data_IF_703678357606
#
_entry.id   IF_703678357606
#
_cell.length_a   1.000
_cell.length_b   1.000
_cell.length_c   1.000
_cell.angle_alpha   90.00
_cell.angle_beta   90.00
_cell.angle_gamma   90.00
#
_symmetry.space_group_name_H-M   'P 1'
#
loop_
_entity.id
_entity.type
_entity.pdbx_description
1 polymer ?
#
# COMPACT_ATOMS: atom_id res chain seq x y z
N UNK A 1 9.66 -9.44 22.86
CA UNK A 1 8.54 -8.85 22.22
C UNK A 1 9.13 -8.62 20.49
N UNK A 2 8.27 -9.23 19.34
CA UNK A 2 9.25 -9.13 18.23
C UNK A 2 9.01 -7.70 18.06
N UNK A 3 10.22 -7.57 17.57
CA UNK A 3 10.24 -6.35 16.41
C UNK A 3 9.44 -6.05 15.59
N UNK A 4 8.11 -5.03 15.48
CA UNK A 4 7.65 -4.89 14.14
C UNK A 4 7.53 -3.21 13.56
N UNK A 5 7.35 -3.65 12.35
CA UNK A 5 8.07 -1.80 11.41
C UNK A 5 7.00 -2.09 10.39
N UNK A 6 7.10 -1.02 9.80
CA UNK A 6 6.87 -0.77 8.81
C UNK A 6 7.59 0.12 7.65
N UNK A 7 7.93 -0.14 6.39
CA UNK A 7 9.04 0.48 5.64
C UNK A 7 8.44 0.35 4.18
N UNK A 8 8.66 1.84 3.33
CA UNK A 8 7.76 1.86 2.19
C UNK A 8 8.69 0.80 1.60
N UNK A 9 8.52 0.43 0.20
CA UNK A 9 8.56 -0.53 -0.56
C UNK A 9 9.82 0.15 -1.61
N UNK A 10 10.87 0.01 -1.91
CA UNK A 10 11.84 0.47 -3.02
C UNK A 10 11.88 -0.46 -4.39
N UNK A 11 12.52 -0.21 -5.25
CA UNK A 11 13.19 -0.99 -6.60
C UNK A 11 13.47 -1.88 -6.50
N UNK A 12 14.42 -2.09 -5.15
CA UNK A 12 15.25 -3.58 -4.70
C UNK A 12 13.94 -5.02 -4.28
N UNK A 13 12.56 -4.74 -4.03
CA UNK A 13 11.74 -4.77 -3.85
C UNK A 13 10.61 -5.77 -4.84
N UNK A 14 10.75 -5.46 -5.89
CA UNK A 14 10.39 -5.40 -7.23
C UNK A 14 10.25 -7.18 -7.02
N UNK A 15 11.21 -8.10 -7.25
CA UNK A 15 11.12 -9.56 -7.30
C UNK A 15 10.32 -10.17 -6.23
N UNK A 16 10.32 -9.52 -5.03
CA UNK A 16 9.66 -9.54 -4.10
C UNK A 16 8.27 -9.83 -3.68
N UNK A 17 8.04 -9.12 -4.06
CA UNK A 17 6.66 -8.34 -4.75
C UNK A 17 6.31 -9.19 -5.86
N UNK A 18 6.75 -9.13 -6.62
CA UNK A 18 6.52 -10.09 -7.73
C UNK A 18 5.77 -11.58 -7.37
N UNK A 19 6.76 -11.97 -6.60
CA UNK A 19 6.52 -13.25 -6.43
C UNK A 19 5.13 -13.78 -5.00
N UNK A 20 5.23 -12.52 -4.00
CA UNK A 20 4.06 -12.50 -3.26
C UNK A 20 2.69 -12.29 -4.55
N UNK A 21 2.50 -11.35 -5.30
CA UNK A 21 1.17 -11.04 -6.19
C UNK A 21 0.96 -12.03 -6.82
N UNK A 22 2.09 -13.28 -7.51
CA UNK A 22 1.87 -14.01 -8.00
C UNK A 22 1.55 -15.91 -7.12
N UNK A 23 1.66 -15.72 -6.01
CA UNK A 23 0.99 -16.62 -4.82
C UNK A 23 -0.19 -16.96 -5.47
N UNK A 24 -0.53 -18.47 -5.30
CA UNK A 24 -2.29 -18.92 -6.43
C UNK A 24 -2.90 -18.50 -5.29
N UNK A 25 -3.27 -18.15 -3.66
CA UNK A 25 -4.06 -17.77 -2.30
C UNK A 25 -4.40 -15.90 -2.56
N UNK A 26 -3.16 -15.46 -3.06
CA UNK A 26 -3.40 -14.01 -3.00
C UNK A 26 -4.12 -13.55 -4.34
N UNK A 27 -3.52 -14.84 -5.40
CA UNK A 27 -4.40 -14.39 -7.22
C UNK A 27 -5.99 -14.57 -6.33
N UNK A 28 -6.02 -15.48 -5.96
CA UNK A 28 -7.73 -15.95 -5.67
C UNK A 28 -8.40 -15.42 -4.88
N UNK A 29 -7.69 -14.54 -4.07
CA UNK A 29 -8.12 -13.44 -3.47
C UNK A 29 -8.08 -12.41 -3.86
N UNK A 30 -7.74 -11.99 -5.15
CA UNK A 30 -7.51 -10.71 -5.93
C UNK A 30 -9.05 -10.38 -6.69
N UNK A 31 -9.48 -9.42 -7.69
CA UNK A 31 -10.84 -9.24 -7.92
C UNK A 31 -10.24 -10.04 -9.30
N UNK A 32 -9.25 -9.39 -9.93
CA UNK A 32 -8.27 -10.16 -10.57
C UNK A 32 -7.54 -11.09 -10.57
N UNK A 33 -8.20 -12.64 -10.99
CA UNK A 33 -7.32 -13.77 -10.85
C UNK A 33 -6.37 -14.52 -11.53
N UNK A 34 -6.20 -13.38 -12.76
CA UNK A 34 -5.43 -13.93 -13.51
C UNK A 34 -3.75 -13.81 -13.39
N UNK A 35 -3.00 -14.25 -14.02
CA UNK A 35 -1.24 -14.61 -13.16
C UNK A 35 -0.93 -13.11 -13.87
N UNK A 36 -0.05 -12.35 -13.06
CA UNK A 36 0.46 -10.99 -13.70
C UNK A 36 2.04 -11.32 -14.65
N UNK A 37 2.46 -11.18 -15.57
CA UNK A 37 3.40 -11.22 -15.90
C UNK A 37 4.61 -10.36 -15.59
N UNK A 38 5.87 -10.89 -15.59
CA UNK A 38 7.08 -10.09 -14.76
C UNK A 38 7.02 -8.57 -15.04
N UNK A 39 7.13 -8.41 -16.68
CA UNK A 39 7.12 -7.30 -17.36
C UNK A 39 5.55 -6.10 -17.19
N UNK A 40 4.21 -6.69 -16.79
CA UNK A 40 3.50 -6.13 -16.31
C UNK A 40 3.70 -5.33 -15.19
N UNK A 41 4.35 -6.56 -14.26
CA UNK A 41 4.52 -6.23 -12.96
C UNK A 41 5.60 -5.09 -12.36
N UNK A 42 6.18 -4.93 -13.28
CA UNK A 42 7.69 -4.10 -13.24
C UNK A 42 6.73 -2.66 -14.04
N UNK A 43 6.08 -2.75 -14.79
CA UNK A 43 5.49 -1.25 -15.76
C UNK A 43 4.83 -0.70 -14.85
N UNK A 44 3.72 -1.74 -13.94
CA UNK A 44 2.85 -1.44 -13.09
C UNK A 44 3.96 -0.68 -11.20
N UNK A 45 4.60 -1.09 -11.21
CA UNK A 45 5.63 -1.20 -9.94
C UNK A 45 6.37 0.31 -10.13
N UNK A 46 6.76 0.28 -11.30
CA UNK A 46 7.64 1.51 -11.22
C UNK A 46 6.62 2.60 -11.17
N UNK A 47 5.28 2.75 -11.77
CA UNK A 47 4.13 3.77 -12.05
C UNK A 47 4.00 4.10 -10.17
N UNK A 48 3.75 2.65 -9.26
CA UNK A 48 3.79 2.87 -8.17
C UNK A 48 5.04 3.53 -7.21
N UNK A 49 5.49 3.18 -7.64
CA UNK A 49 6.74 4.38 -7.14
C UNK A 49 6.80 5.55 -7.21
N UNK A 50 6.27 5.63 -8.45
CA UNK A 50 6.71 7.00 -8.56
C UNK A 50 4.84 7.79 -8.49
N UNK A 51 3.95 7.19 -8.11
CA UNK A 51 2.83 7.90 -7.60
C UNK A 51 2.55 8.91 -6.56
N UNK A 52 1.61 9.74 -6.46
CA UNK A 52 1.14 10.55 -5.44
C UNK A 52 0.56 10.09 -4.46
N UNK A 53 -0.81 9.33 -4.99
CA UNK A 53 -2.05 8.95 -4.42
C UNK A 53 -1.72 7.50 -4.17
N UNK A 54 -0.41 6.98 -4.09
CA UNK A 54 -0.53 5.25 -3.85
C UNK A 54 0.45 5.19 -3.00
N UNK A 55 1.33 4.73 -2.06
CA UNK A 55 1.99 4.03 -1.30
C UNK A 55 2.10 2.59 -0.86
N UNK A 56 2.98 1.90 -1.18
CA UNK A 56 3.75 0.46 -0.45
C UNK A 56 4.45 0.73 0.53
N UNK A 57 4.14 -0.20 1.42
CA UNK A 57 5.07 -0.66 2.81
C UNK A 57 5.25 -2.15 2.81
N UNK A 58 6.01 -2.71 2.91
CA UNK A 58 7.14 -3.77 3.97
C UNK A 58 6.61 -3.80 4.55
N UNK A 59 5.50 -5.10 5.50
CA UNK A 59 5.55 -5.26 7.20
C UNK A 59 6.67 -6.35 7.29
N UNK A 60 7.54 -5.39 8.56
CA UNK A 60 8.49 -5.98 8.71
C UNK A 60 8.67 -7.20 10.04
N UNK A 61 9.03 -7.66 10.89
CA UNK A 61 9.10 -9.06 11.45
C UNK A 61 10.25 -9.19 11.93
N UNK A 62 10.91 -8.62 13.36
CA UNK A 62 12.30 -8.74 13.38
C UNK A 62 13.05 -9.18 11.95
N UNK A 63 13.20 -7.34 11.67
CA UNK A 63 13.62 -7.17 10.03
C UNK A 63 13.49 -7.72 8.88
N UNK A 64 12.53 -9.07 9.30
CA UNK A 64 12.19 -10.02 8.03
C UNK A 64 10.82 -9.99 7.01
N UNK A 65 10.73 -9.29 6.01
CA UNK A 65 9.67 -9.16 5.18
C UNK A 65 8.68 -10.25 5.24
N UNK A 66 6.98 -10.11 6.48
CA UNK A 66 6.18 -10.92 6.31
C UNK A 66 4.98 -10.57 5.44
N UNK A 67 5.23 -9.73 5.40
CA UNK A 67 3.42 -9.37 4.27
C UNK A 67 3.84 -7.49 3.93
N UNK A 68 3.26 -6.92 2.72
CA UNK A 68 3.02 -6.08 2.53
C UNK A 68 1.70 -5.54 2.39
N UNK A 69 1.43 -4.34 2.76
CA UNK A 69 0.53 -3.10 2.95
C UNK A 69 0.31 -2.14 1.35
N UNK A 70 -0.63 -2.06 0.45
CA UNK A 70 -0.58 -1.06 -0.41
C UNK A 70 -1.80 0.10 -0.25
N UNK A 71 -1.53 1.36 0.19
CA UNK A 71 -2.79 2.41 0.06
C UNK A 71 -2.86 2.90 -1.20
N UNK A 72 -4.13 3.35 -1.28
CA UNK A 72 -4.48 3.91 -2.22
C UNK A 72 -5.27 5.62 -1.49
N UNK A 73 -4.67 6.72 -1.42
CA UNK A 73 -5.47 7.84 -1.26
C UNK A 73 -6.53 8.58 -2.03
N UNK A 74 -7.48 8.72 -1.51
CA UNK A 74 -8.53 9.61 -2.32
C UNK A 74 -8.92 10.96 -1.42
N UNK A 75 -8.10 12.15 -1.49
CA UNK A 75 -8.85 13.19 -0.55
C UNK A 75 -8.62 12.42 1.03
N UNK A 76 -9.73 12.68 2.28
CA UNK A 76 -9.51 12.52 3.81
C UNK A 76 -9.80 10.52 3.41
N UNK A 77 -9.15 10.33 1.95
CA UNK A 77 -9.75 8.47 2.48
C UNK A 77 -8.73 7.65 2.24
N UNK A 78 -8.48 6.30 2.60
CA UNK A 78 -6.78 5.47 2.24
C UNK A 78 -7.81 4.25 2.10
N UNK A 79 -7.41 3.56 0.68
CA UNK A 79 -8.28 2.46 0.72
C UNK A 79 -6.69 1.13 0.51
N UNK A 80 -7.45 0.20 2.03
CA UNK A 80 -6.27 -0.86 1.44
C UNK A 80 -6.17 -1.92 1.23
N UNK A 81 -4.48 -2.09 0.57
CA UNK A 81 -4.90 -3.92 -0.47
C UNK A 81 -3.56 -4.36 0.44
N UNK A 82 -3.35 -5.62 0.88
CA UNK A 82 -2.57 -6.72 1.69
C UNK A 82 -2.47 -7.69 1.53
N UNK A 83 -1.48 -7.99 1.57
CA UNK A 83 -0.67 -9.86 1.19
C UNK A 83 0.27 -10.19 2.43
N UNK A 84 -0.07 -11.13 2.86
CA UNK A 84 0.84 -12.09 3.93
C UNK A 84 1.54 -12.79 3.16
N UNK A 85 3.12 -12.99 2.96
CA UNK A 85 3.57 -13.83 2.21
C UNK A 85 3.18 -15.52 2.75
N UNK A 86 3.34 -16.53 2.24
CA UNK A 86 2.50 -17.87 2.32
C UNK A 86 3.30 -18.20 3.91
N UNK A 87 4.60 -18.34 3.77
CA UNK A 87 5.65 -18.79 5.22
C UNK A 87 4.96 -18.41 6.53
N UNK A 88 4.24 -16.79 6.34
CA UNK A 88 4.07 -16.36 8.04
C UNK A 88 2.60 -16.51 7.87
N UNK A 89 1.67 -17.04 6.80
CA UNK A 89 0.10 -17.02 7.32
C UNK A 89 -0.38 -17.81 8.25
N UNK A 90 -1.28 -17.17 9.22
CA UNK A 90 -1.90 -18.48 9.95
C UNK A 90 -1.52 -17.79 11.61
N UNK A 91 -0.26 -17.19 11.79
CA UNK A 91 0.25 -16.98 12.45
C UNK A 91 -0.10 -15.56 13.26
N UNK A 92 -0.71 -15.15 12.83
CA UNK A 92 -1.79 -13.59 13.31
C UNK A 92 -0.78 -11.95 13.16
N UNK A 93 0.04 -12.73 11.93
CA UNK A 93 0.84 -11.55 11.88
C UNK A 93 -0.05 -10.25 10.40
N UNK A 94 -1.20 -10.94 9.66
CA UNK A 94 -2.37 -10.23 9.16
C UNK A 94 -3.09 -9.37 9.84
N UNK A 95 -3.94 -9.69 10.96
CA UNK A 95 -4.62 -8.82 11.78
C UNK A 95 -3.07 -8.10 12.01
N UNK A 96 -2.25 -8.37 13.30
CA UNK A 96 -1.30 -7.16 13.41
C UNK A 96 -1.10 -6.16 12.47
N UNK A 97 -0.95 -6.60 11.44
CA UNK A 97 -0.36 -5.50 10.22
C UNK A 97 -1.47 -4.83 10.05
N UNK A 98 -2.67 -4.94 9.97
CA UNK A 98 -4.02 -4.08 9.94
C UNK A 98 -4.23 -3.43 11.02
N UNK A 99 -4.23 -3.73 12.24
CA UNK A 99 -3.87 -2.98 13.26
C UNK A 99 -2.95 -1.84 13.22
N UNK A 100 -1.63 -2.12 13.19
CA UNK A 100 -0.38 -1.55 13.36
C UNK A 100 -0.48 -0.16 12.02
N UNK A 101 -1.40 -0.69 11.04
CA UNK A 101 -1.34 0.53 9.72
C UNK A 101 -1.89 1.41 9.94
N UNK A 102 -3.09 1.47 10.68
CA UNK A 102 -3.86 2.29 10.90
C UNK A 102 -3.31 3.73 12.20
N UNK A 103 -2.63 3.09 13.09
CA UNK A 103 -1.86 4.62 13.67
C UNK A 103 -0.76 4.48 12.61
N UNK A 104 -0.13 3.75 11.72
CA UNK A 104 0.88 4.55 11.08
C UNK A 104 0.59 5.20 9.72
N UNK A 105 -0.72 4.58 9.51
CA UNK A 105 -1.48 6.49 8.65
C UNK A 105 -1.41 7.39 9.39
N UNK A 106 -2.27 7.23 10.71
CA UNK A 106 -2.19 8.45 11.17
C UNK A 106 -1.29 9.70 11.42
N UNK A 107 0.01 9.16 11.50
CA UNK A 107 1.08 9.74 11.95
C UNK A 107 1.60 10.18 10.54
N UNK A 108 1.90 9.23 9.50
CA UNK A 108 2.17 9.91 8.15
C UNK A 108 1.18 10.94 7.45
N UNK A 109 0.11 10.42 7.15
CA UNK A 109 -1.36 11.25 7.09
C UNK A 109 -2.49 11.51 7.39
N UNK A 110 -2.13 12.32 8.39
CA UNK A 110 -2.92 13.37 9.72
C UNK A 110 -4.68 13.51 8.85
N UNK A 111 -4.46 13.66 7.58
CA UNK A 111 -5.63 14.11 6.60
C UNK A 111 -6.20 12.95 6.61
N UNK A 112 -6.18 12.02 6.39
CA UNK A 112 -6.70 10.82 6.26
C UNK A 112 -7.30 10.51 7.69
N UNK A 113 -9.09 10.31 6.90
CA UNK A 113 -10.04 10.11 8.25
C UNK A 113 -10.56 8.76 8.28
N UNK A 114 -10.35 8.29 7.10
CA UNK A 114 -11.17 6.60 6.84
C UNK A 114 -10.50 6.01 6.30
N UNK A 115 -10.66 4.63 7.00
CA UNK A 115 -9.55 3.75 6.00
C UNK A 115 -10.80 2.77 5.24
N UNK A 116 -10.95 2.12 4.40
CA UNK A 116 -11.78 1.31 3.31
C UNK A 116 -10.90 0.32 2.66
N UNK A 117 -11.30 -0.98 2.87
CA UNK A 117 -10.66 -2.24 2.35
C UNK A 117 -12.20 -2.62 1.76
N UNK A 118 -11.50 -3.16 0.38
CA UNK A 118 -12.52 -4.06 -0.51
C UNK A 118 -12.32 -5.54 -0.29
N UNK A 119 -13.33 -6.53 -0.26
CA UNK A 119 -12.61 -7.77 0.33
C UNK A 119 -13.92 -8.57 -0.23
N UNK A 120 -13.32 -9.55 -1.07
CA UNK A 120 -14.16 -10.90 -1.83
C UNK A 120 -15.12 -11.79 -0.60
N UNK A 121 -15.97 -11.97 -0.72
CA UNK A 121 -17.31 -13.16 -0.24
C UNK A 121 -16.64 -14.19 0.13
N UNK A 122 -15.64 -14.20 -0.27
CA UNK A 122 -15.20 -15.76 -0.15
C UNK A 122 -14.15 -15.47 0.59
N UNK A 123 -13.52 -14.69 0.72
CA UNK A 123 -12.23 -14.29 1.32
C UNK A 123 -12.35 -14.13 3.01
N UNK A 124 -12.95 -15.09 3.52
CA UNK A 124 -13.54 -15.00 5.15
C UNK A 124 -11.61 -14.82 6.11
N UNK A 125 -11.25 -15.03 5.51
CA UNK A 125 -10.20 -14.45 6.74
C UNK A 125 -9.64 -13.27 6.48
N UNK A 126 -9.63 -12.60 5.43
CA UNK A 126 -9.85 -11.03 5.75
C UNK A 126 -10.87 -10.60 5.89
N UNK A 127 -11.96 -10.59 5.98
CA UNK A 127 -13.61 -10.40 6.76
C UNK A 127 -13.12 -10.32 7.89
N UNK A 128 -12.92 -11.80 8.80
CA UNK A 128 -12.55 -11.51 10.13
C UNK A 128 -11.73 -10.67 10.39
N UNK A 129 -10.32 -10.79 9.93
CA UNK A 129 -9.68 -9.68 9.87
C UNK A 129 -10.09 -8.14 10.56
N UNK A 130 -10.63 -7.26 9.22
CA UNK A 130 -11.19 -6.35 9.21
C UNK A 130 -12.20 -6.27 10.73
N UNK A 131 -13.40 -7.33 10.78
CA UNK A 131 -13.99 -7.02 11.41
C UNK A 131 -13.47 -7.00 13.20
N UNK A 132 -12.72 -7.68 13.64
CA UNK A 132 -12.02 -7.79 14.42
C UNK A 132 -10.90 -6.46 15.26
N UNK A 133 -11.06 -6.24 13.73
CA UNK A 133 -10.02 -4.67 14.32
C UNK A 133 -11.05 -3.39 14.12
N UNK A 134 -12.37 -4.04 14.31
CA UNK A 134 -13.73 -2.71 14.09
C UNK A 134 -13.92 -1.95 13.17
N UNK A 135 -13.63 -2.70 11.84
CA UNK A 135 -13.86 -2.03 10.86
C UNK A 135 -15.75 -2.29 10.71
N UNK A 136 -16.49 -1.67 10.01
CA UNK A 136 -17.47 -1.56 9.55
C UNK A 136 -18.06 -2.13 8.49
N UNK A 137 -18.62 -2.93 8.40
CA UNK A 137 -19.42 -3.64 6.96
C UNK A 137 -20.43 -2.82 6.31
N UNK A 138 -20.23 -2.66 5.12
CA UNK A 138 -21.60 -2.13 3.91
C UNK A 138 -21.31 -3.30 2.84
N UNK A 139 -22.29 -3.70 2.73
CA UNK A 139 -22.34 -4.98 1.94
C UNK A 139 -23.00 -4.31 0.33
N UNK A 140 -21.79 -4.41 -0.41
CA UNK A 140 -21.95 -3.79 -1.93
C UNK A 140 -22.65 -5.23 -2.90
N UNK A 141 -22.33 -6.11 -2.39
CA UNK A 141 -23.40 -7.05 -3.30
C UNK A 141 -22.89 -8.66 -2.44
N UNK A 142 -23.65 -9.58 -3.24
CA UNK A 142 -23.34 -11.05 -2.30
C UNK A 142 -22.02 -11.13 -2.34
N UNK A 143 -21.05 -10.80 -3.70
CA UNK A 143 -19.80 -11.46 -4.20
C UNK A 143 -18.44 -10.13 -3.40
N UNK A 144 -18.99 -9.24 -2.97
CA UNK A 144 -18.26 -7.84 -2.89
C UNK A 144 -18.63 -6.79 -0.90
N UNK A 145 -17.52 -7.43 0.02
CA UNK A 145 -18.08 -6.41 0.92
C UNK A 145 -16.85 -5.09 0.98
N UNK A 146 -17.42 -3.96 1.19
CA UNK A 146 -16.85 -3.05 1.81
C UNK A 146 -16.65 -2.94 3.23
N UNK A 147 -15.53 -3.01 3.90
CA UNK A 147 -14.88 -2.39 5.00
C UNK A 147 -14.10 -1.19 5.71
N UNK A 148 -15.06 -0.24 6.51
CA UNK A 148 -15.00 1.23 6.40
C UNK A 148 -14.66 1.19 8.18
N UNK A 149 -13.38 2.09 8.51
CA UNK A 149 -13.01 2.34 9.69
C UNK A 149 -12.77 3.93 9.74
N UNK A 150 -13.29 4.79 10.59
CA UNK A 150 -13.12 5.87 10.64
C UNK A 150 -12.11 5.69 11.64
N UNK A 151 -11.09 6.81 11.62
CA UNK A 151 -9.52 6.85 12.12
C UNK A 151 -9.53 8.41 12.62
N UNK A 152 -10.04 8.98 13.74
CA UNK A 152 -9.55 10.03 14.39
C UNK A 152 -8.37 10.74 14.58
N UNK A 153 -7.72 11.58 14.81
CA UNK A 153 -6.59 12.16 15.57
C UNK A 153 -7.22 12.28 16.88
N UNK A 154 -6.96 11.83 18.22
CA UNK A 154 -7.25 12.27 19.11
C UNK A 154 -6.86 13.45 19.45
N UNK A 155 -7.57 14.59 19.89
CA UNK A 155 -7.24 16.40 19.74
C UNK A 155 -5.94 15.87 20.94
N UNK A 156 -5.34 15.32 21.73
CA UNK A 156 -4.22 15.28 22.64
C UNK A 156 -3.20 15.21 21.84
N UNK A 157 -2.75 14.79 21.02
CA UNK A 157 -1.48 15.34 19.77
C UNK A 157 -0.72 16.72 20.17
N UNK A 158 -0.13 17.02 21.41
CA UNK A 158 0.43 18.28 21.70
C UNK A 158 1.25 18.61 19.92
N UNK A 159 1.08 20.06 20.01
CA UNK A 159 1.26 20.68 18.89
C UNK A 159 2.99 20.66 18.77
N UNK A 160 3.58 20.03 19.52
CA UNK A 160 5.32 19.77 19.39
C UNK A 160 5.48 18.59 18.73
N UNK A 161 4.40 17.51 19.01
CA UNK A 161 4.76 16.10 18.22
C UNK A 161 4.16 16.37 16.65
N UNK A 162 2.96 17.25 16.60
CA UNK A 162 2.59 17.29 15.03
C UNK A 162 3.70 18.26 14.33
N UNK A 163 4.76 18.73 14.88
CA UNK A 163 5.88 19.79 14.31
C UNK A 163 7.14 18.80 14.03
N UNK A 164 7.13 17.74 14.81
CA UNK A 164 8.06 16.40 14.57
C UNK A 164 7.67 15.59 13.84
N UNK A 165 6.47 15.29 13.77
CA UNK A 165 5.51 14.46 12.80
C UNK A 165 5.89 15.27 11.35
N UNK A 166 5.64 16.19 11.08
CA UNK A 166 5.64 16.97 10.46
C UNK A 166 7.58 17.24 9.56
N UNK A 167 8.19 17.22 10.37
CA UNK A 167 9.90 17.64 10.00
C UNK A 167 10.11 15.69 9.64
N UNK A 168 10.00 14.92 10.06
CA UNK A 168 10.02 13.64 9.80
C UNK A 168 9.84 13.11 8.63
N UNK A 169 8.56 13.58 8.32
CA UNK A 169 8.03 13.53 6.85
C UNK A 169 8.46 14.37 5.93
N UNK A 170 8.36 15.47 6.20
CA UNK A 170 9.64 16.33 4.87
C UNK A 170 10.96 15.47 4.86
N UNK A 171 11.81 14.99 5.92
CA UNK A 171 13.00 14.25 5.31
C UNK A 171 12.96 13.14 4.79
N UNK A 172 11.40 12.09 5.20
CA UNK A 172 11.00 10.99 4.49
C UNK A 172 10.70 11.02 3.42
N UNK A 173 9.82 12.51 3.09
CA UNK A 173 9.48 12.64 1.34
C UNK A 173 10.77 12.98 0.59
N UNK A 174 11.21 14.04 1.38
CA UNK A 174 13.04 13.97 0.51
C UNK A 174 13.62 12.41 0.60
N UNK A 175 13.72 12.09 1.04
CA UNK A 175 14.61 10.95 0.96
C UNK A 175 14.03 10.02 -0.20
N UNK A 176 12.44 9.95 -0.30
CA UNK A 176 11.49 9.66 -1.06
C UNK A 176 11.89 9.82 -2.76
N UNK A 177 11.86 11.24 -2.78
CA UNK A 177 11.93 12.12 -4.04
C UNK A 177 13.34 12.02 -4.38
N UNK A 178 14.25 11.78 -3.48
CA UNK A 178 15.96 11.61 -4.07
C UNK A 178 15.75 9.51 -4.67
N UNK A 179 15.33 9.14 -3.85
CA UNK A 179 15.10 7.67 -4.28
C UNK A 179 14.58 7.56 -5.91
N UNK A 180 13.02 8.50 -6.05
CA UNK A 180 12.58 8.47 -7.31
C UNK A 180 13.62 9.33 -8.11
N UNK A 181 14.60 9.85 -7.88
CA UNK A 181 15.17 10.80 -9.00
C UNK A 181 16.15 9.65 -9.41
N UNK A 182 16.75 8.93 -8.74
CA UNK A 182 17.49 8.22 -8.47
C UNK A 182 17.42 6.99 -9.77
N UNK A 183 15.91 6.45 -9.34
CA UNK A 183 15.55 5.48 -10.56
C UNK A 183 14.99 5.89 -11.64
N UNK A 184 14.74 7.48 -11.97
CA UNK A 184 14.51 7.97 -12.94
C UNK A 184 16.03 8.40 -13.87
N UNK A 185 16.95 8.56 -13.26
CA UNK A 185 18.22 8.65 -13.56
C UNK A 185 18.68 7.29 -14.25
N UNK A 186 18.81 5.95 -13.64
CA UNK A 186 18.89 4.63 -13.78
C UNK A 186 17.88 4.16 -15.47
N UNK A 187 16.72 4.31 -15.33
CA UNK A 187 16.20 4.05 -15.98
C UNK A 187 16.60 4.64 -17.52
N UNK A 188 17.02 5.98 -17.31
CA UNK A 188 17.03 6.79 -18.45
C UNK A 188 18.87 6.05 -19.08
N UNK A 189 19.32 6.24 -18.29
CA UNK A 189 21.26 5.48 -18.64
C UNK A 189 21.32 4.27 -19.11
N UNK A 190 20.46 3.18 -18.21
CA UNK A 190 20.81 1.79 -18.14
C UNK A 190 18.91 1.45 -19.17
N UNK A 191 18.51 1.60 -19.85
CA UNK A 191 16.91 1.17 -20.49
C UNK A 191 16.96 2.30 -21.74
N UNK A 192 17.40 2.73 -22.48
CA UNK A 192 17.76 3.45 -23.36
C UNK A 192 16.08 3.74 -24.75
N UNK A 193 15.19 2.32 -24.56
CA UNK A 193 14.12 1.64 -25.61
C UNK A 193 12.47 1.99 -24.94
N UNK A 194 12.46 2.99 -24.08
CA UNK A 194 11.59 3.62 -23.89
C UNK A 194 11.52 4.97 -23.81
N UNK A 195 11.26 5.39 -24.98
CA UNK A 195 11.54 7.29 -25.38
C UNK A 195 10.08 8.08 -25.11
N UNK A 196 8.86 6.84 -25.38
CA UNK A 196 7.89 7.23 -25.87
C UNK A 196 6.55 7.32 -25.03
N UNK A 197 6.57 6.79 -23.71
CA UNK A 197 5.73 7.00 -22.59
C UNK A 197 5.48 7.92 -22.26
N UNK A 198 6.07 9.47 -22.10
CA UNK A 198 5.91 10.63 -21.53
C UNK A 198 5.33 11.29 -22.55
N UNK A 199 4.52 11.05 -23.80
CA UNK A 199 3.99 12.07 -24.79
C UNK A 199 2.77 11.96 -25.16
N UNK A 200 2.19 10.65 -24.33
CA UNK A 200 0.92 10.18 -24.57
C UNK A 200 -0.57 10.69 -23.26
N UNK A 201 -0.03 11.60 -22.77
CA UNK A 201 -0.77 12.03 -21.50
C UNK A 201 -1.48 13.59 -21.55
N UNK A 202 -1.07 14.00 -22.17
CA UNK A 202 -1.16 15.32 -21.95
C UNK A 202 -2.47 15.80 -23.53
N UNK A 203 -2.41 14.78 -24.11
CA UNK A 203 -3.62 15.13 -25.44
C UNK A 203 -4.53 14.78 -25.25
N UNK A 204 -5.01 13.86 -23.89
CA UNK A 204 -6.74 13.29 -23.63
C UNK A 204 -8.00 14.44 -22.44
N UNK A 205 -7.12 15.16 -22.03
CA UNK A 205 -7.76 15.90 -21.47
C UNK A 205 -8.53 16.77 -21.86
N UNK A 206 -8.36 17.56 -23.19
CA UNK A 206 -9.02 18.47 -24.06
C UNK A 206 -10.32 18.10 -24.78
N UNK A 207 -11.56 17.18 -24.60
CA UNK A 207 -12.39 17.12 -24.80
C UNK A 207 -13.39 16.02 -24.12
N UNK A 208 -13.66 16.29 -22.85
CA UNK A 208 -15.39 16.08 -22.78
C UNK A 208 -15.43 16.13 -21.57
#
# INVERSE_FOLDING_TARGET
MDSVSFRPATADDADLLFSWVNDSKVRKNSFSSDDISYDEHIQWFSRVLLSEDTEIFLYLVNEEPVGQVRLKYDDETATISYSIAAKFRGQGFGKQMIHDIAEHIQQLHPEVSTLIAKVKGDNIASQKIFESEGYHTEIENETRFTYLKTISVEESVAAEDINRYAAKRERESLAFHIQRYNLIIYSSIFNPIIPNLFYYHEQRCASC
#
